data_IF_198244178037
#
_entry.id   IF_198244178037
#
_cell.length_a   1.000
_cell.length_b   1.000
_cell.length_c   1.000
_cell.angle_alpha   90.00
_cell.angle_beta   90.00
_cell.angle_gamma   90.00
#
_symmetry.space_group_name_H-M   'P 1'
#
loop_
_entity.id
_entity.type
_entity.pdbx_description
1 polymer ?
#
# COMPACT_ATOMS: atom_id res chain seq x y z
N UNK A 1 4.94 -32.34 -31.34
CA UNK A 1 5.92 -32.36 -30.66
C UNK A 1 6.42 -30.82 -30.66
N UNK A 2 7.18 -29.56 -31.73
CA UNK A 2 7.25 -28.37 -31.49
C UNK A 2 6.57 -27.87 -30.66
N UNK A 3 5.31 -27.53 -31.39
CA UNK A 3 4.15 -26.72 -30.83
C UNK A 3 3.72 -27.32 -29.81
N UNK A 4 3.40 -28.00 -28.91
CA UNK A 4 3.27 -28.52 -27.59
C UNK A 4 4.39 -28.18 -26.59
N UNK A 5 5.28 -28.25 -26.78
CA UNK A 5 6.69 -27.82 -26.46
C UNK A 5 6.53 -26.71 -26.02
N UNK A 6 6.24 -25.39 -27.14
CA UNK A 6 6.48 -24.41 -26.47
C UNK A 6 5.39 -23.62 -25.97
N UNK A 7 4.00 -24.26 -26.41
CA UNK A 7 3.01 -24.10 -25.92
C UNK A 7 2.77 -24.52 -24.38
N UNK A 8 3.69 -25.43 -23.80
CA UNK A 8 3.97 -25.94 -22.45
C UNK A 8 4.85 -24.53 -21.95
N UNK A 9 6.20 -24.41 -22.62
CA UNK A 9 6.91 -23.57 -21.96
C UNK A 9 5.56 -22.29 -21.69
N UNK A 10 5.14 -21.86 -22.58
CA UNK A 10 4.62 -20.17 -22.94
C UNK A 10 3.47 -20.86 -21.71
N UNK A 11 2.63 -21.81 -21.00
CA UNK A 11 1.82 -21.81 -20.21
C UNK A 11 2.59 -21.46 -18.68
N UNK A 12 4.19 -22.85 -18.60
CA UNK A 12 4.70 -22.22 -17.01
C UNK A 12 5.32 -20.34 -16.90
N UNK A 13 6.21 -19.60 -18.12
CA UNK A 13 6.37 -18.53 -18.14
C UNK A 13 5.30 -17.64 -17.25
N UNK A 14 3.91 -17.81 -18.27
CA UNK A 14 2.44 -17.15 -17.94
C UNK A 14 2.12 -17.55 -16.18
N UNK A 15 2.13 -18.68 -15.64
CA UNK A 15 2.17 -19.18 -14.37
C UNK A 15 3.70 -18.45 -13.23
N UNK A 16 4.58 -18.23 -13.97
CA UNK A 16 5.87 -17.92 -13.37
C UNK A 16 5.50 -16.33 -13.15
N UNK A 17 5.30 -16.07 -14.31
CA UNK A 17 5.02 -14.17 -13.68
C UNK A 17 4.22 -13.90 -13.20
N UNK A 18 2.65 -14.42 -13.53
CA UNK A 18 1.40 -14.47 -12.08
C UNK A 18 1.85 -14.66 -10.79
N UNK A 19 2.85 -15.41 -10.80
CA UNK A 19 3.03 -15.84 -9.23
C UNK A 19 4.01 -14.88 -8.90
N UNK A 20 5.08 -14.00 -9.56
CA UNK A 20 5.78 -13.11 -9.29
C UNK A 20 4.97 -11.67 -9.09
N UNK A 21 3.98 -11.21 -9.77
CA UNK A 21 3.27 -10.12 -9.68
C UNK A 21 2.43 -10.30 -9.19
N UNK A 22 1.57 -11.52 -8.21
CA UNK A 22 0.63 -11.81 -7.18
C UNK A 22 1.57 -11.70 -5.32
N UNK A 23 2.89 -11.68 -5.95
CA UNK A 23 3.70 -11.73 -4.60
C UNK A 23 4.28 -10.24 -4.59
N UNK A 24 4.15 -9.12 -5.26
CA UNK A 24 4.36 -7.68 -5.09
C UNK A 24 2.91 -7.37 -4.60
N UNK A 25 1.84 -8.10 -5.10
CA UNK A 25 1.10 -7.01 -4.15
C UNK A 25 0.78 -7.80 -2.83
N UNK A 26 1.41 -9.21 -2.62
CA UNK A 26 1.52 -9.59 -1.36
C UNK A 26 1.56 -8.89 -0.28
N UNK A 27 3.37 -7.92 -0.70
CA UNK A 27 4.16 -7.30 -0.23
C UNK A 27 3.44 -5.79 -0.11
N UNK A 28 2.95 -5.50 -0.79
CA UNK A 28 2.39 -4.12 -0.88
C UNK A 28 1.33 -4.21 0.09
N UNK A 29 0.19 -5.26 0.33
CA UNK A 29 -0.79 -5.39 0.98
C UNK A 29 -0.92 -5.87 2.20
N UNK A 30 0.45 -6.57 2.67
CA UNK A 30 1.14 -6.78 4.08
C UNK A 30 1.77 -5.35 4.68
N UNK A 31 2.32 -4.60 4.08
CA UNK A 31 2.58 -2.89 4.27
C UNK A 31 1.05 -2.51 4.80
N UNK A 32 0.12 -2.31 3.56
CA UNK A 32 -1.04 -1.68 3.99
C UNK A 32 -1.93 -2.18 5.53
N UNK A 33 -1.65 -3.59 6.15
CA UNK A 33 -2.20 -4.07 7.37
C UNK A 33 -1.06 -2.99 8.36
N UNK A 34 0.23 -2.91 7.90
CA UNK A 34 0.86 -2.12 9.10
C UNK A 34 0.69 -1.09 8.81
N UNK A 35 0.42 0.06 7.71
CA UNK A 35 -0.14 0.88 7.75
C UNK A 35 -1.43 1.84 8.92
N UNK A 36 -2.31 0.70 8.54
CA UNK A 36 -3.19 0.64 9.56
C UNK A 36 -3.41 -0.03 11.09
N UNK A 37 -2.66 -0.65 11.51
CA UNK A 37 -2.33 -1.36 12.78
C UNK A 37 -1.16 -0.22 13.46
N UNK A 38 -0.18 0.56 12.85
CA UNK A 38 0.39 1.58 13.29
C UNK A 38 1.02 2.73 12.32
N UNK A 39 -0.32 3.33 12.15
CA UNK A 39 0.12 4.58 11.02
C UNK A 39 1.26 5.38 11.15
N UNK A 40 1.65 5.44 12.83
CA UNK A 40 2.23 6.29 13.50
C UNK A 40 3.48 6.39 12.70
N UNK A 41 4.30 4.68 12.70
CA UNK A 41 5.32 3.97 12.17
C UNK A 41 5.52 3.87 10.92
N UNK A 42 4.69 4.30 10.00
CA UNK A 42 4.49 4.44 8.64
C UNK A 42 4.38 5.33 7.75
N UNK A 43 4.55 6.66 8.64
CA UNK A 43 4.08 7.98 8.10
C UNK A 43 5.70 8.25 8.06
N UNK A 44 5.47 9.13 6.65
CA UNK A 44 6.52 9.90 6.27
C UNK A 44 7.33 10.56 7.23
N UNK A 45 8.69 10.97 7.45
CA UNK A 45 9.78 11.08 8.44
C UNK A 45 9.55 12.53 8.37
N UNK A 46 9.01 13.58 7.23
CA UNK A 46 8.53 14.76 7.40
C UNK A 46 7.36 15.34 7.72
N UNK A 47 6.24 14.28 7.53
CA UNK A 47 4.91 15.00 7.55
C UNK A 47 4.43 14.44 9.54
N UNK A 48 5.28 13.25 9.97
CA UNK A 48 5.52 13.02 11.20
C UNK A 48 6.69 13.88 12.02
N UNK A 49 7.66 14.62 11.81
CA UNK A 49 8.13 15.61 12.47
C UNK A 49 7.76 16.70 13.01
N UNK A 50 6.82 17.35 11.66
CA UNK A 50 5.49 18.32 11.73
C UNK A 50 4.54 18.19 12.78
N UNK A 51 3.83 17.27 13.50
CA UNK A 51 2.86 16.75 14.33
C UNK A 51 3.09 15.69 15.13
N UNK A 52 4.71 15.41 15.44
CA UNK A 52 5.20 14.48 16.65
C UNK A 52 4.70 15.25 17.67
N UNK A 53 5.19 16.74 18.13
CA UNK A 53 5.23 17.26 18.95
C UNK A 53 4.51 18.33 18.95
N UNK A 54 3.50 19.33 19.94
CA UNK A 54 2.84 20.65 19.99
C UNK A 54 4.27 21.70 19.60
N UNK A 55 5.24 21.66 20.30
CA UNK A 55 6.66 22.35 20.27
C UNK A 55 6.61 22.51 18.85
N UNK A 56 6.92 21.30 17.80
CA UNK A 56 7.22 20.98 16.93
C UNK A 56 6.23 21.76 15.74
N UNK A 57 5.11 21.18 15.89
CA UNK A 57 4.08 22.13 15.13
C UNK A 57 3.90 23.58 15.10
N UNK A 58 4.16 24.26 16.28
CA UNK A 58 4.42 25.52 16.85
C UNK A 58 5.48 26.11 16.22
N UNK A 59 6.60 25.88 16.34
CA UNK A 59 7.72 26.31 15.70
C UNK A 59 7.28 26.48 14.15
N UNK A 60 6.73 25.18 13.55
CA UNK A 60 6.34 25.76 12.42
C UNK A 60 4.88 26.31 11.85
N UNK A 61 4.18 26.52 12.56
CA UNK A 61 3.05 27.46 12.36
C UNK A 61 3.86 29.00 12.30
N UNK A 62 4.92 28.88 13.81
CA UNK A 62 5.66 30.88 13.60
C UNK A 62 6.23 30.64 12.37
N UNK A 63 6.81 30.09 11.49
CA UNK A 63 7.68 30.19 10.37
C UNK A 63 6.42 30.37 9.05
N UNK A 64 5.48 30.17 9.07
CA UNK A 64 4.40 30.21 8.12
C UNK A 64 4.14 31.37 8.04
N UNK A 65 4.87 32.23 6.69
CA UNK A 65 4.19 33.47 6.24
C UNK A 65 2.47 33.92 6.38
N UNK A 66 2.62 34.68 7.55
CA UNK A 66 0.58 35.11 7.31
C UNK A 66 -0.01 34.27 8.11
N UNK A 67 0.55 33.18 8.44
CA UNK A 67 -0.38 32.80 9.72
C UNK A 67 -1.22 33.72 10.97
N UNK A 68 -1.92 33.60 11.47
CA UNK A 68 -2.77 34.13 12.44
C UNK A 68 -2.10 33.89 14.18
N UNK A 69 -2.15 35.07 14.39
CA UNK A 69 -1.25 34.64 15.60
C UNK A 69 -2.89 33.96 16.48
N UNK A 70 -2.75 32.66 16.98
CA UNK A 70 -3.95 32.31 17.69
C UNK A 70 -2.95 31.84 19.03
N UNK A 71 -3.83 31.86 20.30
CA UNK A 71 -3.71 31.26 21.63
C UNK A 71 -2.95 29.86 21.26
N UNK A 72 -2.41 29.98 22.47
CA UNK A 72 -1.69 28.51 22.14
C UNK A 72 -2.58 27.24 22.60
N UNK A 73 -3.97 27.86 22.92
CA UNK A 73 -4.84 26.58 23.28
C UNK A 73 -5.67 26.46 21.75
N UNK A 74 -5.98 27.50 21.17
CA UNK A 74 -6.74 27.24 19.52
C UNK A 74 -5.67 26.52 18.85
N UNK A 75 -4.01 26.89 18.84
CA UNK A 75 -2.50 25.75 18.50
C UNK A 75 -3.10 24.92 18.79
N UNK A 76 -3.39 24.30 20.07
CA UNK A 76 -3.32 22.83 21.01
C UNK A 76 -4.31 22.04 19.80
N UNK A 77 -6.05 22.68 19.81
CA UNK A 77 -6.60 22.13 19.20
C UNK A 77 -6.69 21.88 17.56
N UNK A 78 -5.87 22.70 17.17
CA UNK A 78 -5.13 22.59 15.90
C UNK A 78 -4.33 21.55 15.12
N UNK A 79 -3.31 21.57 16.00
CA UNK A 79 -2.36 20.35 16.11
C UNK A 79 -2.95 19.07 16.74
N UNK A 80 -3.85 18.41 17.34
CA UNK A 80 -4.60 17.74 18.20
C UNK A 80 -5.53 17.28 16.23
N UNK A 81 -6.24 18.07 15.42
CA UNK A 81 -7.37 18.26 14.12
C UNK A 81 -6.10 17.21 13.57
N UNK A 82 -5.10 18.51 12.95
CA UNK A 82 -3.74 18.19 11.98
C UNK A 82 -3.26 16.44 12.19
N UNK A 83 -3.33 16.54 13.44
CA UNK A 83 -2.52 14.94 14.06
C UNK A 83 -3.72 13.91 13.55
N UNK A 84 -5.00 14.08 13.59
CA UNK A 84 -5.75 12.88 13.80
C UNK A 84 -6.07 12.52 12.47
N UNK A 85 -5.98 13.78 11.40
CA UNK A 85 -6.10 14.20 10.11
C UNK A 85 -5.20 13.17 9.45
N UNK A 86 -4.19 13.22 10.04
CA UNK A 86 -2.66 12.62 9.18
C UNK A 86 -2.91 11.06 9.87
N UNK A 87 -3.01 10.74 10.82
CA UNK A 87 -3.27 9.19 10.82
C UNK A 87 -4.35 8.55 10.27
N UNK A 88 -5.70 9.14 10.23
CA UNK A 88 -6.63 8.65 9.56
C UNK A 88 -6.37 8.81 8.13
N UNK A 89 -5.21 9.57 7.24
CA UNK A 89 -5.02 9.43 5.84
C UNK A 89 -4.25 8.50 5.85
N UNK A 90 -2.55 8.37 6.27
CA UNK A 90 -2.09 6.95 6.54
C UNK A 90 -2.85 5.68 6.80
N UNK A 91 -4.01 5.89 7.47
CA UNK A 91 -4.83 4.04 7.60
C UNK A 91 -5.53 3.91 6.53
N UNK A 92 -6.24 5.11 5.66
CA UNK A 92 -6.76 5.26 4.30
C UNK A 92 -6.17 4.76 3.32
N UNK A 93 -4.71 5.33 3.26
CA UNK A 93 -3.82 5.08 2.54
C UNK A 93 -3.42 3.36 2.45
N UNK A 94 -3.48 2.72 3.37
CA UNK A 94 -3.13 1.05 4.08
C UNK A 94 -4.26 0.23 3.44
N UNK A 95 -5.42 1.11 3.55
CA UNK A 95 -6.88 0.47 3.54
C UNK A 95 -7.19 0.24 2.19
N UNK A 96 -6.37 1.61 1.18
CA UNK A 96 -6.55 1.54 -0.46
C UNK A 96 -5.95 0.53 -0.93
N UNK A 97 -4.39 0.38 -0.20
CA UNK A 97 -3.45 -0.85 -0.65
C UNK A 97 -4.16 -2.09 -0.76
N UNK A 98 -4.90 -2.47 0.18
CA UNK A 98 -5.89 -3.54 0.55
C UNK A 98 -6.80 -4.36 -0.60
N UNK A 99 -7.27 -3.18 -0.73
CA UNK A 99 -8.27 -3.14 -1.73
C UNK A 99 -7.59 -3.30 -3.48
N UNK A 100 -6.59 -2.55 -3.85
CA UNK A 100 -5.77 -2.68 -4.57
C UNK A 100 -5.23 -4.32 -4.82
N UNK A 101 -4.89 -4.98 -3.61
CA UNK A 101 -4.34 -6.41 -3.92
C UNK A 101 -5.58 -6.91 -4.21
N UNK A 102 -6.87 -6.65 -3.11
CA UNK A 102 -7.99 -7.74 -3.40
C UNK A 102 -8.52 -7.72 -5.10
N UNK A 103 -8.54 -6.60 -5.57
CA UNK A 103 -8.92 -6.49 -6.87
C UNK A 103 -7.66 -7.05 -7.86
N UNK A 104 -6.23 -7.14 -7.79
CA UNK A 104 -5.29 -7.71 -8.01
C UNK A 104 -5.57 -9.49 -7.94
N UNK A 105 -6.45 -10.15 -7.25
CA UNK A 105 -6.56 -11.29 -6.87
C UNK A 105 -7.41 -11.89 -7.70
N UNK A 106 -8.43 -10.88 -7.73
CA UNK A 106 -9.70 -11.45 -8.34
C UNK A 106 -9.58 -11.76 -9.71
N UNK A 107 -8.48 -10.69 -10.33
CA UNK A 107 -7.62 -11.18 -12.15
C UNK A 107 -6.26 -11.94 -11.94
N UNK A 108 -5.80 -12.25 -11.21
CA UNK A 108 -4.53 -12.88 -11.07
C UNK A 108 -4.97 -14.45 -10.87
N UNK A 109 -6.00 -14.89 -9.97
CA UNK A 109 -6.32 -16.20 -9.75
C UNK A 109 -6.74 -16.98 -10.84
N UNK A 110 -8.25 -16.52 -11.54
CA UNK A 110 -8.30 -16.52 -12.92
C UNK A 110 -7.57 -17.53 -14.03
N UNK A 111 -7.14 -15.98 -14.06
CA UNK A 111 -5.72 -15.99 -15.12
C UNK A 111 -4.85 -16.98 -14.98
N UNK A 112 -4.06 -16.96 -13.46
CA UNK A 112 -3.37 -18.72 -13.33
C UNK A 112 -4.21 -19.77 -13.26
N UNK A 113 -5.20 -19.81 -12.75
CA UNK A 113 -6.25 -21.25 -12.84
C UNK A 113 -5.98 -21.83 -13.93
N UNK A 114 -6.45 -21.17 -15.14
CA UNK A 114 -6.66 -21.17 -16.71
C UNK A 114 -5.21 -21.93 -16.48
N UNK A 115 -4.28 -20.76 -16.93
CA UNK A 115 -2.84 -20.94 -17.20
C UNK A 115 -2.31 -22.44 -16.53
N UNK A 116 -2.49 -22.43 -15.37
CA UNK A 116 -2.11 -23.86 -14.47
C UNK A 116 -2.65 -24.82 -15.20
N UNK A 117 -4.56 -24.96 -15.42
CA UNK A 117 -4.88 -26.00 -15.81
C UNK A 117 -4.36 -26.43 -17.12
N UNK A 118 -4.08 -25.64 -18.37
CA UNK A 118 -3.45 -26.18 -19.47
C UNK A 118 -2.09 -26.62 -19.40
N UNK A 119 -1.28 -25.83 -18.41
CA UNK A 119 0.08 -26.57 -18.46
C UNK A 119 -0.17 -28.27 -17.63
N UNK A 120 -0.81 -28.20 -16.49
CA UNK A 120 -1.00 -29.69 -16.41
C UNK A 120 -2.04 -30.78 -17.60
N UNK A 121 -2.45 -30.45 -18.52
CA UNK A 121 -2.74 -31.01 -19.66
C UNK A 121 -1.94 -31.73 -20.54
N UNK A 122 -1.01 -30.52 -20.26
CA UNK A 122 0.22 -30.61 -21.87
C UNK A 122 1.13 -31.71 -20.76
N UNK A 123 1.14 -32.02 -19.58
CA UNK A 123 2.49 -32.67 -19.13
C UNK A 123 2.50 -33.79 -19.86
N UNK A 124 3.50 -34.60 -20.39
CA UNK A 124 3.60 -35.67 -20.59
C UNK A 124 3.67 -37.00 -19.78
N UNK A 125 2.97 -37.91 -19.99
CA UNK A 125 2.98 -38.81 -18.28
C UNK A 125 4.68 -39.50 -18.50
#
# INVERSE_FOLDING_TARGET
MKKDLILRIYAYAVCAILLFVGLIFVIEGTGGIVKIAAPALTMNQRDWASIASFQSFKTDWEKTEGAPELTDEELRVRWQDKRQVALMTEKRRGAQSLIHMLIAFVWLTPLFIIHWRLARRLRPE
#
